data_IF_036240268952
#
_entry.id   IF_036240268952
#
_cell.length_a   1.000
_cell.length_b   1.000
_cell.length_c   1.000
_cell.angle_alpha   90.00
_cell.angle_beta   90.00
_cell.angle_gamma   90.00
#
_symmetry.space_group_name_H-M   'P 1'
#
loop_
_entity.id
_entity.type
_entity.pdbx_description
1 polymer ?
#
# COMPACT_ATOMS: atom_id res chain seq x y z
N UNK A 1 21.77 -5.97 -17.19
CA UNK A 1 21.14 -6.41 -17.27
C UNK A 1 19.55 -6.51 -16.85
N UNK A 2 19.09 -6.94 -17.27
CA UNK A 2 17.65 -6.89 -16.87
C UNK A 2 17.15 -7.93 -16.64
N UNK A 3 15.55 -8.23 -15.73
CA UNK A 3 14.95 -9.08 -15.68
C UNK A 3 13.72 -8.99 -15.56
N UNK A 4 12.97 -9.62 -16.33
CA UNK A 4 11.61 -9.43 -16.36
C UNK A 4 10.95 -10.70 -15.44
N UNK A 5 9.81 -10.31 -14.63
CA UNK A 5 9.04 -11.46 -14.06
C UNK A 5 7.61 -11.41 -14.03
N UNK A 6 6.74 -12.14 -14.82
CA UNK A 6 5.62 -12.40 -14.58
C UNK A 6 5.01 -12.33 -13.02
N UNK A 7 4.31 -11.81 -12.54
CA UNK A 7 3.54 -11.72 -11.17
C UNK A 7 2.13 -12.43 -11.64
N UNK A 8 1.75 -13.14 -12.70
CA UNK A 8 0.78 -14.43 -12.72
C UNK A 8 1.38 -15.63 -12.95
N UNK A 9 1.92 -15.73 -14.13
CA UNK A 9 2.92 -17.31 -13.41
C UNK A 9 4.38 -17.66 -13.59
N UNK A 10 4.85 -16.98 -12.66
CA UNK A 10 5.93 -16.83 -12.37
C UNK A 10 7.46 -16.87 -13.19
N UNK A 11 7.08 -16.68 -14.73
CA UNK A 11 7.98 -16.65 -15.68
C UNK A 11 9.02 -15.56 -15.67
N UNK A 12 10.12 -15.84 -15.67
CA UNK A 12 11.56 -15.04 -15.85
C UNK A 12 12.05 -15.20 -17.10
N UNK A 13 12.28 -14.09 -17.23
CA UNK A 13 13.23 -14.21 -18.16
C UNK A 13 14.77 -12.98 -18.17
N UNK A 14 15.46 -13.62 -19.05
CA UNK A 14 16.41 -12.10 -18.69
C UNK A 14 16.59 -11.38 -19.90
N UNK A 15 16.81 -10.11 -19.78
CA UNK A 15 16.49 -9.72 -21.22
C UNK A 15 18.14 -8.34 -21.01
N UNK A 16 18.18 -7.65 -22.42
CA UNK A 16 19.15 -6.62 -22.34
C UNK A 16 19.29 -5.12 -21.19
N UNK A 17 19.94 -4.65 -21.43
CA UNK A 17 20.07 -3.69 -19.77
C UNK A 17 19.03 -2.25 -20.71
N UNK A 18 18.64 -2.31 -21.55
CA UNK A 18 17.75 -1.38 -22.56
C UNK A 18 16.35 -1.46 -21.91
N UNK A 19 16.20 -2.82 -21.71
CA UNK A 19 14.83 -3.23 -21.51
C UNK A 19 14.19 -2.82 -20.03
N UNK A 20 15.70 -2.60 -18.71
CA UNK A 20 14.74 -1.75 -17.61
C UNK A 20 13.82 -0.72 -18.23
N UNK A 21 12.83 -1.18 -17.02
CA UNK A 21 11.68 0.03 -16.97
C UNK A 21 10.83 -0.26 -18.51
N UNK A 22 10.84 -1.43 -19.04
CA UNK A 22 9.95 -1.29 -20.20
C UNK A 22 8.52 -2.23 -19.58
N UNK A 23 7.40 -2.40 -19.87
CA UNK A 23 6.55 -2.86 -19.55
C UNK A 23 6.19 -3.90 -21.15
N UNK A 24 5.94 -4.93 -21.01
CA UNK A 24 6.07 -6.39 -22.15
C UNK A 24 4.87 -7.27 -21.76
N UNK A 25 4.28 -8.10 -22.46
CA UNK A 25 3.55 -8.97 -22.31
C UNK A 25 4.38 -9.98 -21.91
N UNK A 26 3.87 -10.65 -21.16
CA UNK A 26 4.40 -12.34 -20.71
C UNK A 26 4.37 -13.28 -21.85
N UNK A 27 5.87 -14.12 -22.33
CA UNK A 27 5.75 -14.81 -23.20
C UNK A 27 4.82 -16.04 -22.97
N UNK A 28 4.45 -16.03 -22.14
CA UNK A 28 3.79 -17.59 -21.27
C UNK A 28 2.26 -17.75 -21.37
N UNK A 29 2.22 -16.18 -20.72
CA UNK A 29 0.68 -16.16 -20.25
C UNK A 29 0.24 -14.72 -20.99
N UNK A 30 0.97 -13.91 -21.72
CA UNK A 30 0.63 -12.85 -22.48
C UNK A 30 0.09 -11.45 -21.24
N UNK A 31 0.43 -12.04 -20.25
CA UNK A 31 0.16 -10.44 -19.09
C UNK A 31 1.07 -9.35 -19.24
N UNK A 32 0.63 -8.50 -19.37
CA UNK A 32 1.80 -7.22 -19.36
C UNK A 32 2.01 -7.04 -17.80
N UNK A 33 3.51 -7.41 -17.67
CA UNK A 33 4.25 -6.83 -16.40
C UNK A 33 5.73 -6.24 -17.19
N UNK A 34 6.33 -5.48 -15.79
CA UNK A 34 7.42 -4.76 -16.11
C UNK A 34 8.65 -5.40 -15.86
N UNK A 35 9.71 -4.77 -16.82
CA UNK A 35 11.02 -5.48 -16.46
C UNK A 35 12.02 -4.19 -15.60
N UNK A 36 12.81 -4.81 -14.41
CA UNK A 36 14.07 -3.90 -13.95
C UNK A 36 15.07 -4.72 -13.15
N UNK A 37 15.75 -3.84 -13.14
CA UNK A 37 17.29 -3.87 -12.94
C UNK A 37 17.95 -5.33 -12.35
N UNK A 38 18.22 -6.11 -13.06
CA UNK A 38 18.67 -7.52 -12.22
C UNK A 38 19.29 -7.59 -10.79
N UNK A 39 20.42 -6.58 -10.82
CA UNK A 39 20.73 -6.71 -9.64
C UNK A 39 20.19 -5.93 -8.29
N UNK A 40 19.11 -5.29 -8.26
CA UNK A 40 18.35 -4.23 -8.10
C UNK A 40 17.56 -5.46 -7.82
N UNK A 41 16.94 -6.02 -8.47
CA UNK A 41 15.56 -7.02 -8.31
C UNK A 41 16.40 -7.70 -7.14
N UNK A 42 17.43 -8.51 -7.71
CA UNK A 42 17.90 -9.74 -6.90
C UNK A 42 18.16 -9.55 -5.18
N UNK A 43 19.19 -8.08 -5.55
CA UNK A 43 19.09 -7.67 -3.78
C UNK A 43 17.85 -7.69 -3.02
N UNK A 44 16.84 -7.17 -3.63
CA UNK A 44 15.59 -7.23 -2.88
C UNK A 44 14.87 -8.39 -2.83
N UNK A 45 15.01 -9.24 -3.28
CA UNK A 45 14.54 -10.85 -2.96
C UNK A 45 15.57 -11.44 -2.43
N UNK A 46 16.84 -11.18 -1.99
CA UNK A 46 17.74 -11.80 -1.22
C UNK A 46 17.43 -11.21 0.02
N UNK A 47 17.54 -9.51 0.58
CA UNK A 47 17.11 -9.05 1.60
C UNK A 47 15.68 -9.57 2.47
N UNK A 48 14.70 -10.26 1.32
CA UNK A 48 13.41 -10.72 1.37
C UNK A 48 13.38 -11.71 2.18
N UNK A 49 14.45 -12.57 1.53
CA UNK A 49 14.84 -14.08 1.62
C UNK A 49 15.65 -14.31 3.23
N UNK A 50 16.56 -13.44 3.10
CA UNK A 50 17.19 -13.60 4.38
C UNK A 50 16.35 -12.72 5.92
N UNK A 51 15.32 -12.08 5.52
CA UNK A 51 14.34 -11.94 6.65
C UNK A 51 13.34 -12.83 7.09
N UNK A 52 12.94 -13.82 5.97
CA UNK A 52 12.21 -14.34 5.86
C UNK A 52 13.17 -15.84 6.67
N UNK A 53 13.73 -16.30 6.34
CA UNK A 53 14.97 -17.17 7.16
C UNK A 53 15.62 -16.66 8.83
N UNK A 54 15.52 -15.67 8.90
CA UNK A 54 15.57 -14.98 10.42
C UNK A 54 14.55 -15.08 10.81
N UNK A 55 13.59 -15.03 10.87
CA UNK A 55 11.90 -15.39 10.87
C UNK A 55 11.93 -16.38 10.92
N UNK A 56 11.92 -17.52 10.40
CA UNK A 56 11.95 -18.76 10.61
C UNK A 56 12.92 -19.76 11.36
N UNK A 57 14.01 -18.92 11.32
CA UNK A 57 15.10 -19.50 12.54
C UNK A 57 14.15 -19.49 13.82
N UNK A 58 13.82 -18.11 13.71
CA UNK A 58 13.11 -17.55 15.98
C UNK A 58 11.89 -18.58 16.01
N UNK A 59 11.08 -18.89 14.61
CA UNK A 59 9.78 -19.52 15.00
C UNK A 59 10.69 -20.96 15.53
N UNK A 60 11.53 -21.69 14.86
CA UNK A 60 11.93 -23.17 15.11
C UNK A 60 12.42 -22.76 16.53
N UNK A 61 13.33 -22.13 16.80
CA UNK A 61 13.83 -22.18 18.20
C UNK A 61 12.54 -21.95 19.36
N UNK A 62 11.93 -20.98 18.69
CA UNK A 62 10.55 -20.90 19.77
C UNK A 62 9.75 -21.85 19.64
N UNK A 63 9.79 -23.05 19.02
CA UNK A 63 9.28 -24.17 18.91
C UNK A 63 10.38 -25.27 19.71
N UNK A 64 10.92 -25.41 19.47
CA UNK A 64 12.24 -26.59 20.62
C UNK A 64 12.35 -25.88 22.01
N UNK A 65 12.17 -25.10 22.45
CA UNK A 65 11.97 -24.38 24.01
C UNK A 65 10.88 -24.62 24.07
N UNK A 66 9.60 -24.89 23.25
CA UNK A 66 8.12 -25.04 24.22
C UNK A 66 8.07 -26.87 23.88
N UNK A 67 8.79 -27.81 23.47
CA UNK A 67 8.81 -29.44 23.90
C UNK A 67 9.07 -29.67 25.10
N UNK A 68 9.39 -28.97 26.05
CA UNK A 68 9.46 -29.15 27.63
C UNK A 68 8.24 -28.83 28.31
N UNK A 69 6.95 -28.75 27.92
CA UNK A 69 5.79 -28.45 28.65
C UNK A 69 4.83 -28.84 27.62
N UNK A 70 4.35 -30.11 27.74
CA UNK A 70 2.94 -30.26 27.57
C UNK A 70 1.69 -30.08 27.66
N UNK A 71 0.88 -28.91 26.61
CA UNK A 71 -0.34 -28.58 26.93
C UNK A 71 -0.50 -27.81 25.48
N UNK A 72 -1.74 -28.87 25.07
CA UNK A 72 -1.94 -28.39 23.68
C UNK A 72 -3.29 -27.00 23.89
N UNK A 73 -2.21 -26.24 22.72
CA UNK A 73 -2.61 -24.94 22.42
C UNK A 73 -2.47 -24.71 20.95
N UNK A 74 -3.60 -24.38 20.05
CA UNK A 74 -3.53 -24.19 18.98
C UNK A 74 -2.68 -23.02 18.45
N UNK A 75 -1.41 -22.95 17.67
CA UNK A 75 -0.53 -22.21 17.33
C UNK A 75 -1.01 -21.03 16.67
N UNK A 76 -1.68 -20.16 17.97
CA UNK A 76 -1.29 -19.00 17.55
C UNK A 76 -0.38 -18.21 16.93
N UNK A 77 0.10 -17.84 15.70
CA UNK A 77 1.13 -17.35 15.29
C UNK A 77 1.59 -15.81 16.31
N UNK A 78 2.25 -15.72 16.57
CA UNK A 78 2.98 -14.48 17.69
C UNK A 78 3.08 -13.47 16.44
N UNK A 79 2.43 -12.70 16.99
CA UNK A 79 2.16 -10.84 16.03
C UNK A 79 3.80 -9.99 15.87
N UNK A 80 5.02 -10.69 16.15
CA UNK A 80 5.89 -10.26 16.39
C UNK A 80 7.29 -10.86 15.25
N UNK A 81 6.46 -11.86 14.52
CA UNK A 81 7.58 -12.70 13.29
C UNK A 81 6.96 -12.08 12.22
N UNK A 82 6.13 -11.25 11.84
CA UNK A 82 5.15 -11.24 10.59
C UNK A 82 5.95 -10.53 9.41
N UNK A 83 7.10 -11.00 8.49
CA UNK A 83 7.31 -10.10 7.26
C UNK A 83 6.26 -8.56 6.87
N UNK A 84 6.09 -7.91 6.80
CA UNK A 84 5.58 -6.37 6.12
C UNK A 84 5.64 -6.76 4.33
N UNK A 85 6.27 -7.07 4.01
CA UNK A 85 6.68 -7.26 2.28
C UNK A 85 6.30 -8.59 2.28
N UNK A 86 5.96 -9.67 2.57
CA UNK A 86 5.80 -10.58 2.62
C UNK A 86 4.26 -11.14 2.12
N UNK A 87 4.14 -10.64 0.85
CA UNK A 87 2.99 -10.72 0.24
C UNK A 87 1.53 -11.92 -0.04
N UNK A 88 2.93 -13.28 0.14
CA UNK A 88 2.39 -14.21 0.45
C UNK A 88 1.33 -14.64 1.77
N UNK A 89 1.87 -13.91 2.53
CA UNK A 89 1.52 -13.75 4.24
C UNK A 89 0.09 -13.28 4.09
N UNK A 90 0.46 -12.07 3.39
CA UNK A 90 -0.80 -10.68 3.19
C UNK A 90 -1.86 -11.59 2.62
N UNK A 91 -1.94 -12.53 1.76
CA UNK A 91 -2.64 -12.69 0.70
C UNK A 91 -3.35 -14.14 0.96
N UNK A 92 -2.64 -15.09 2.40
CA UNK A 92 -3.31 -16.00 3.12
C UNK A 92 -5.01 -16.14 3.40
N UNK A 93 -5.29 -17.70 3.18
CA UNK A 93 -6.72 -17.42 3.57
C UNK A 93 -6.77 -17.12 5.06
N UNK A 94 -5.54 -17.28 6.04
CA UNK A 94 -5.50 -17.04 7.38
C UNK A 94 -5.77 -15.36 7.54
N UNK A 95 -4.90 -14.83 6.16
CA UNK A 95 -5.23 -13.36 6.85
C UNK A 95 -7.32 -12.59 5.72
N UNK A 96 -7.52 -13.45 5.09
CA UNK A 96 -8.57 -13.61 4.38
C UNK A 96 -10.18 -14.37 4.93
N UNK A 97 -9.56 -15.30 5.59
CA UNK A 97 -10.55 -16.06 5.86
C UNK A 97 -11.64 -15.27 7.61
N UNK A 98 -11.01 -14.84 8.20
CA UNK A 98 -11.58 -13.78 9.29
C UNK A 98 -12.86 -12.94 8.80
N UNK A 99 -12.27 -11.80 7.51
CA UNK A 99 -12.61 -11.05 7.05
C UNK A 99 -13.76 -11.16 6.10
N UNK A 100 -13.59 -12.77 5.22
CA UNK A 100 -14.87 -13.40 4.63
C UNK A 100 -16.04 -13.41 5.83
N UNK A 101 -15.81 -14.23 7.02
CA UNK A 101 -16.68 -14.91 8.08
C UNK A 101 -17.66 -13.13 8.60
N UNK A 102 -16.51 -12.76 8.89
CA UNK A 102 -17.24 -11.19 9.04
C UNK A 102 -18.11 -10.50 8.23
N UNK A 103 -17.85 -10.46 7.09
CA UNK A 103 -18.94 -10.15 6.01
C UNK A 103 -20.24 -11.31 5.92
N UNK A 104 -19.58 -12.59 5.63
CA UNK A 104 -20.96 -13.67 5.61
C UNK A 104 -21.81 -13.86 6.41
N UNK A 105 -21.55 -13.53 7.72
CA UNK A 105 -22.49 -13.02 9.13
C UNK A 105 -23.49 -11.82 8.70
N UNK A 106 -23.13 -10.95 7.73
CA UNK A 106 -23.96 -9.56 7.80
C UNK A 106 -24.62 -9.48 6.15
N UNK A 107 -24.77 -11.46 5.78
CA UNK A 107 -24.74 -11.54 4.45
C UNK A 107 -24.26 -10.56 3.48
N UNK A 108 -23.18 -10.11 3.48
CA UNK A 108 -22.50 -9.10 2.18
C UNK A 108 -21.64 -10.37 1.45
N UNK A 109 -21.28 -10.57 0.53
CA UNK A 109 -20.78 -11.24 -0.33
C UNK A 109 -19.28 -10.21 -0.25
N UNK A 110 -18.09 -11.09 -0.58
CA UNK A 110 -16.88 -10.49 -0.70
C UNK A 110 -16.26 -11.42 -1.19
N UNK A 111 -15.05 -10.15 -2.74
CA UNK A 111 -14.50 -10.87 -3.23
C UNK A 111 -13.13 -10.44 -3.05
N UNK A 112 -11.89 -11.35 -2.68
CA UNK A 112 -10.60 -10.43 -2.12
C UNK A 112 -9.94 -10.76 -3.93
N UNK A 113 -8.82 -9.35 -3.72
CA UNK A 113 -7.78 -9.48 -5.12
C UNK A 113 -6.55 -9.78 -4.39
N UNK A 114 -5.95 -10.83 -4.48
CA UNK A 114 -4.94 -11.34 -3.78
C UNK A 114 -3.88 -10.67 -4.54
N UNK A 115 -3.60 -9.83 -5.76
CA UNK A 115 -2.42 -8.80 -6.21
C UNK A 115 -2.54 -7.61 -5.80
N UNK A 116 -3.76 -7.64 -5.08
CA UNK A 116 -4.03 -5.91 -4.27
C UNK A 116 -2.64 -5.89 -3.37
N UNK A 117 -2.28 -7.06 -2.30
CA UNK A 117 -1.13 -6.69 -1.54
C UNK A 117 0.01 -7.30 -1.54
N UNK A 118 0.43 -7.50 -3.44
CA UNK A 118 1.58 -7.92 -4.09
C UNK A 118 2.62 -6.86 -4.03
N UNK A 119 3.62 -7.06 -3.04
CA UNK A 119 4.68 -6.24 -2.76
C UNK A 119 6.13 -6.02 -3.67
N UNK A 120 5.56 -7.07 -4.44
CA UNK A 120 7.04 -7.66 -5.38
C UNK A 120 7.23 -6.86 -6.15
N UNK A 121 6.91 -5.97 -6.56
CA UNK A 121 7.08 -4.41 -7.78
C UNK A 121 7.24 -3.14 -6.92
N UNK A 122 7.19 -3.29 -5.50
CA UNK A 122 7.45 -2.16 -4.78
C UNK A 122 6.91 -0.79 -4.57
N UNK A 123 5.52 -1.77 -4.26
CA UNK A 123 4.61 -0.38 -4.53
C UNK A 123 4.62 -0.13 -3.22
N UNK A 124 4.65 -0.88 -2.19
CA UNK A 124 4.26 -1.04 -0.51
C UNK A 124 5.96 0.35 0.10
N UNK A 125 6.96 0.25 -0.45
CA UNK A 125 8.33 0.85 -0.20
C UNK A 125 7.78 2.31 -0.96
N UNK A 126 7.48 2.37 -2.29
CA UNK A 126 7.33 3.55 -2.74
C UNK A 126 6.08 4.71 -2.13
N UNK A 127 4.84 3.86 -1.93
CA UNK A 127 3.94 4.84 -1.28
C UNK A 127 4.19 4.52 -0.09
N UNK A 128 4.88 3.98 0.75
CA UNK A 128 5.39 4.50 1.81
C UNK A 128 5.95 5.69 2.32
N UNK A 129 7.05 5.77 1.05
CA UNK A 129 8.36 6.91 1.09
C UNK A 129 6.79 8.33 0.81
N UNK A 130 6.13 8.22 -0.58
CA UNK A 130 5.43 9.49 -0.72
C UNK A 130 4.30 9.83 0.39
N UNK A 131 3.75 8.91 1.11
CA UNK A 131 3.02 9.60 2.14
C UNK A 131 3.63 9.84 3.37
N UNK A 132 4.89 9.59 3.60
CA UNK A 132 6.28 9.86 4.79
C UNK A 132 6.62 11.17 4.58
N UNK A 133 6.62 11.37 3.25
CA UNK A 133 7.44 12.93 2.58
C UNK A 133 6.34 13.82 1.84
N UNK A 134 5.27 13.42 1.84
CA UNK A 134 4.25 13.99 0.83
C UNK A 134 4.78 15.79 0.27
N UNK A 135 4.57 16.65 1.56
CA UNK A 135 5.23 17.94 1.80
C UNK A 135 5.83 18.27 0.98
N UNK A 136 7.07 17.65 0.78
CA UNK A 136 8.62 17.72 -0.05
C UNK A 136 8.06 16.89 -1.58
N UNK A 137 7.26 15.26 -1.50
CA UNK A 137 7.05 14.96 -2.72
C UNK A 137 6.01 15.43 -3.87
N UNK A 138 5.13 16.24 -2.97
CA UNK A 138 3.84 16.61 -3.90
C UNK A 138 3.98 17.08 -5.07
N UNK A 139 5.03 18.01 -5.49
CA UNK A 139 5.09 18.45 -6.88
C UNK A 139 5.73 17.27 -8.15
N UNK A 140 6.53 16.83 -7.51
CA UNK A 140 7.24 14.95 -8.18
C UNK A 140 5.65 14.58 -8.53
N UNK A 141 4.83 14.16 -7.62
CA UNK A 141 4.27 13.04 -7.76
C UNK A 141 2.67 13.60 -8.81
N UNK A 142 2.81 14.86 -8.17
CA UNK A 142 1.65 15.59 -9.18
C UNK A 142 2.21 16.22 -10.44
N UNK A 143 3.37 15.95 -11.01
CA UNK A 143 4.01 16.46 -12.14
C UNK A 143 4.07 15.24 -12.96
N UNK A 144 4.41 13.98 -12.20
CA UNK A 144 4.55 12.44 -12.89
C UNK A 144 2.70 12.24 -13.57
N UNK A 145 1.89 12.50 -12.28
CA UNK A 145 0.57 12.13 -12.83
C UNK A 145 -0.05 12.99 -14.15
N UNK A 146 -0.15 14.30 -13.52
CA UNK A 146 -0.56 15.30 -15.02
C UNK A 146 0.21 14.48 -15.83
N UNK A 147 1.62 14.02 -16.12
CA UNK A 147 2.24 13.77 -17.56
C UNK A 147 1.73 12.98 -18.11
N UNK A 148 1.27 11.77 -16.76
CA UNK A 148 0.75 10.65 -17.48
C UNK A 148 -0.67 10.59 -18.09
N UNK A 149 -1.36 11.65 -17.39
CA UNK A 149 -2.81 11.96 -17.57
C UNK A 149 -3.18 12.66 -18.94
N UNK A 150 -1.94 13.50 -19.69
CA UNK A 150 -1.93 14.25 -21.11
C UNK A 150 -1.31 13.63 -22.24
N UNK A 151 -0.75 11.70 -21.58
CA UNK A 151 0.37 11.02 -22.39
C UNK A 151 1.45 11.92 -22.91
N UNK A 152 1.99 12.56 -21.72
CA UNK A 152 3.65 13.22 -22.33
C UNK A 152 4.24 11.64 -22.12
N UNK A 153 5.56 11.82 -22.69
CA UNK A 153 6.61 10.61 -22.44
C UNK A 153 7.48 11.25 -20.95
N UNK A 154 7.72 12.59 -20.71
CA UNK A 154 8.40 13.01 -19.31
C UNK A 154 7.94 13.99 -18.91
N UNK A 155 8.48 14.28 -18.03
CA UNK A 155 8.39 15.77 -16.87
C UNK A 155 9.46 16.68 -16.34
N UNK A 156 9.20 17.58 -15.81
CA UNK A 156 10.21 18.51 -14.99
C UNK A 156 10.21 18.90 -14.28
N UNK A 157 10.79 18.54 -12.82
CA UNK A 157 10.37 18.86 -11.47
C UNK A 157 11.94 19.84 -11.35
N UNK A 158 11.19 21.02 -11.08
CA UNK A 158 11.53 22.43 -10.78
C UNK A 158 12.86 21.96 -9.01
N UNK A 159 13.77 22.20 -9.02
CA UNK A 159 14.92 22.06 -7.35
C UNK A 159 15.36 23.72 -7.18
N UNK A 160 14.96 24.67 -8.02
CA UNK A 160 15.32 25.98 -7.98
C UNK A 160 14.31 26.76 -6.94
N UNK A 161 14.91 27.07 -5.72
CA UNK A 161 14.25 27.65 -4.57
C UNK A 161 13.83 26.93 -3.56
N UNK A 162 13.97 25.36 -4.09
CA UNK A 162 13.80 24.18 -2.46
C UNK A 162 15.10 24.48 -1.26
N UNK A 163 14.67 24.35 -0.34
CA UNK A 163 16.11 24.07 0.44
C UNK A 163 17.42 22.92 0.34
N UNK A 164 18.05 23.18 0.59
CA UNK A 164 18.96 22.15 0.57
C UNK A 164 18.38 20.19 0.89
N UNK A 165 17.95 20.64 1.81
CA UNK A 165 17.14 18.95 2.30
C UNK A 165 16.05 18.81 1.48
N UNK A 166 15.47 19.47 0.97
CA UNK A 166 13.97 19.03 0.20
C UNK A 166 14.28 18.45 -0.92
N UNK A 167 15.35 19.37 -2.13
CA UNK A 167 16.23 19.19 -3.04
C UNK A 167 17.16 17.51 -3.17
N UNK A 168 17.62 17.52 -2.00
CA UNK A 168 18.27 16.01 -2.06
C UNK A 168 17.35 15.05 -1.61
N UNK A 169 16.09 15.33 -0.50
CA UNK A 169 15.03 14.29 -0.57
C UNK A 169 14.34 13.75 -1.80
N UNK A 170 14.04 14.81 -2.83
CA UNK A 170 13.24 15.10 -4.35
C UNK A 170 13.94 14.08 -5.24
N UNK A 171 15.76 14.37 -5.04
CA UNK A 171 16.64 14.03 -6.23
C UNK A 171 16.87 12.56 -5.93
N UNK A 172 16.54 11.74 -4.35
CA UNK A 172 17.22 10.98 -3.85
C UNK A 172 15.53 9.81 -4.04
N UNK A 173 14.10 10.09 -3.83
CA UNK A 173 13.52 10.02 -4.54
C UNK A 173 12.99 9.38 -5.70
N UNK A 174 13.63 10.60 -6.98
CA UNK A 174 13.39 10.56 -7.85
C UNK A 174 14.52 9.14 -8.41
N UNK A 175 15.61 9.09 -7.83
CA UNK A 175 16.51 7.58 -7.99
C UNK A 175 15.82 6.40 -7.52
N UNK A 176 15.10 6.36 -6.46
CA UNK A 176 14.79 5.16 -5.75
C UNK A 176 13.48 4.85 -7.25
N UNK A 177 12.63 5.84 -7.43
CA UNK A 177 12.04 5.78 -8.69
C UNK A 177 11.96 4.93 -9.78
N UNK A 178 13.42 5.78 -10.28
CA UNK A 178 14.46 4.85 -11.01
C UNK A 178 14.96 3.24 -10.71
N UNK A 179 15.15 3.12 -9.64
CA UNK A 179 15.74 1.54 -9.51
C UNK A 179 14.70 1.09 -9.27
N UNK A 180 13.61 1.49 -8.64
CA UNK A 180 12.22 0.43 -8.63
C UNK A 180 11.70 0.44 -10.17
N UNK A 181 12.27 0.96 -10.70
CA UNK A 181 11.24 0.70 -12.25
C UNK A 181 10.15 1.57 -12.36
N UNK A 182 9.83 2.29 -11.80
CA UNK A 182 8.70 3.28 -11.83
C UNK A 182 8.78 4.09 -12.72
N UNK A 183 9.95 4.91 -12.95
CA UNK A 183 10.04 5.52 -14.25
C UNK A 183 11.20 5.46 -15.04
N UNK A 184 11.46 5.48 -16.05
CA UNK A 184 11.93 4.58 -17.50
C UNK A 184 13.54 5.38 -17.21
N UNK A 185 13.39 6.78 -16.94
CA UNK A 185 15.27 7.50 -16.93
C UNK A 185 14.62 8.80 -16.20
N UNK A 186 15.81 8.75 -14.87
CA UNK A 186 16.12 10.60 -14.38
C UNK A 186 17.01 10.77 -14.44
N UNK A 187 17.37 12.21 -14.79
CA UNK A 187 18.51 13.33 -15.25
C UNK A 187 18.46 14.35 -14.67
N UNK A 188 19.70 14.58 -13.53
CA UNK A 188 19.74 15.82 -12.55
C UNK A 188 20.56 16.62 -13.55
N UNK A 189 19.90 17.31 -13.97
CA UNK A 189 20.24 18.64 -14.52
C UNK A 189 20.99 19.30 -13.37
N UNK A 190 22.15 19.31 -12.88
CA UNK A 190 22.64 20.35 -11.94
C UNK A 190 22.71 21.55 -11.67
N UNK A 191 23.21 22.33 -13.24
CA UNK A 191 23.35 23.81 -14.04
C UNK A 191 22.32 24.17 -14.24
N UNK A 192 21.02 23.66 -14.58
CA UNK A 192 19.74 24.38 -14.39
C UNK A 192 18.42 23.80 -13.40
N UNK A 193 19.30 23.34 -12.22
CA UNK A 193 18.64 22.84 -11.08
C UNK A 193 17.34 22.45 -11.20
N UNK A 194 17.60 21.00 -12.18
CA UNK A 194 16.03 20.42 -12.35
C UNK A 194 16.44 18.83 -12.74
N UNK A 195 15.29 18.20 -12.64
CA UNK A 195 14.83 16.64 -12.32
C UNK A 195 14.34 16.75 -13.75
N UNK A 196 14.73 15.88 -15.06
CA UNK A 196 13.97 15.59 -16.01
C UNK A 196 13.61 14.23 -15.39
N UNK A 197 12.72 13.83 -15.74
CA UNK A 197 11.74 12.29 -15.49
C UNK A 197 11.07 12.05 -16.56
N UNK A 198 11.97 10.64 -17.46
CA UNK A 198 10.81 10.13 -18.35
C UNK A 198 9.90 8.51 -17.87
N UNK A 199 8.96 8.95 -18.22
CA UNK A 199 7.34 8.00 -18.00
C UNK A 199 7.21 7.02 -17.91
N UNK A 200 7.38 5.95 -17.46
CA UNK A 200 6.53 4.65 -17.75
C UNK A 200 5.10 4.73 -18.04
N UNK A 201 4.99 3.67 -18.89
CA UNK A 201 3.72 3.64 -19.88
C UNK A 201 2.70 2.48 -19.14
N UNK A 202 3.07 1.66 -18.28
CA UNK A 202 2.43 0.45 -17.43
C UNK A 202 1.98 0.83 -16.41
N UNK A 203 0.28 0.40 -16.78
CA UNK A 203 -0.92 0.63 -16.76
C UNK A 203 -1.03 0.36 -14.88
N UNK A 204 -0.42 -0.20 -14.19
CA UNK A 204 -0.11 -0.49 -12.44
C UNK A 204 0.49 1.06 -12.20
N UNK A 205 1.82 1.21 -13.07
CA UNK A 205 2.15 2.57 -12.69
C UNK A 205 1.54 4.18 -12.79
N UNK A 206 0.55 3.85 -13.67
CA UNK A 206 -0.22 5.10 -13.90
C UNK A 206 -1.30 5.05 -12.67
N UNK A 207 -1.89 3.63 -12.48
CA UNK A 207 -3.00 3.68 -11.40
C UNK A 207 -2.37 4.25 -10.02
N UNK A 208 -1.11 3.89 -9.76
CA UNK A 208 -0.30 3.83 -8.79
C UNK A 208 0.18 5.45 -8.66
N UNK A 209 0.31 6.62 -9.45
CA UNK A 209 0.89 7.67 -9.36
C UNK A 209 -1.12 8.29 -9.77
N UNK A 210 -2.09 7.95 -9.89
CA UNK A 210 -3.52 8.36 -10.11
C UNK A 210 -3.98 8.34 -8.87
N UNK A 211 -3.56 7.64 -7.94
CA UNK A 211 -3.94 7.48 -6.10
C UNK A 211 -3.56 6.35 -5.56
N UNK A 212 -3.72 5.50 -6.21
CA UNK A 212 -3.35 4.05 -5.42
C UNK A 212 -2.17 4.25 -4.53
N UNK A 213 -1.42 4.72 -4.40
CA UNK A 213 0.25 4.98 -3.64
C UNK A 213 -0.44 5.54 -2.14
N UNK A 214 -1.51 6.09 -2.05
CA UNK A 214 -2.03 6.26 -0.81
C UNK A 214 -2.42 5.73 0.11
N UNK A 215 -3.42 4.12 -0.84
CA UNK A 215 -3.69 3.24 -0.55
C UNK A 215 -2.47 2.42 0.22
N UNK A 216 -1.18 2.14 -0.48
CA UNK A 216 0.10 1.25 -0.21
C UNK A 216 0.24 1.94 0.96
N UNK A 217 0.33 3.46 0.81
CA UNK A 217 0.94 4.20 2.50
C UNK A 217 -0.30 3.88 3.89
N UNK A 218 -1.42 4.04 3.29
CA UNK A 218 -2.57 3.40 4.77
C UNK A 218 -2.64 1.95 5.21
N UNK A 219 -2.14 1.18 4.20
CA UNK A 219 -1.79 -0.19 4.22
C UNK A 219 -0.53 -0.36 4.83
N UNK A 220 0.46 0.38 5.07
CA UNK A 220 1.98 -0.17 5.14
C UNK A 220 1.92 0.64 6.71
N UNK A 221 1.34 1.98 6.93
CA UNK A 221 1.17 2.67 8.34
C UNK A 221 0.22 2.16 9.45
N UNK A 222 -1.03 1.20 8.82
CA UNK A 222 -1.53 0.20 9.56
C UNK A 222 -0.77 -1.00 9.90
N UNK A 223 -0.22 -2.22 8.84
CA UNK A 223 0.18 -2.83 9.60
C UNK A 223 1.44 -2.55 10.29
N UNK A 224 2.09 -1.22 10.77
CA UNK A 224 3.28 -0.91 11.45
C UNK A 224 2.57 -0.55 12.97
N UNK A 225 1.31 -0.34 12.55
CA UNK A 225 0.71 0.08 14.21
C UNK A 225 0.14 -1.05 14.73
N UNK A 226 -0.28 -1.89 14.12
CA UNK A 226 -1.25 -3.94 14.59
C UNK A 226 0.27 -4.49 15.13
N UNK A 227 1.52 -4.26 14.28
CA UNK A 227 2.67 -4.92 14.94
C UNK A 227 3.27 -4.50 16.23
N UNK A 228 3.35 -2.76 16.15
CA UNK A 228 4.19 -2.03 17.53
C UNK A 228 2.47 -2.47 18.41
N UNK A 229 1.34 -2.35 18.20
CA UNK A 229 0.55 -3.02 19.66
C UNK A 229 0.53 -4.74 19.94
N UNK A 230 0.85 -5.26 19.01
CA UNK A 230 0.52 -6.67 19.14
C UNK A 230 -0.29 -6.95 19.05
N UNK A 231 -1.31 -6.34 18.14
CA UNK A 231 -2.68 -7.04 17.56
C UNK A 231 -2.73 -7.95 16.97
N UNK A 232 -3.31 -9.06 16.62
CA UNK A 232 -4.06 -9.39 15.93
C UNK A 232 -4.82 -9.08 14.95
N UNK A 233 -4.70 -9.26 13.61
CA UNK A 233 -5.71 -8.71 12.53
C UNK A 233 -5.67 -9.56 11.46
N UNK A 234 -6.69 -9.03 10.56
CA UNK A 234 -6.66 -9.68 9.44
C UNK A 234 -7.13 -8.37 8.39
N UNK A 235 -6.67 -8.22 7.06
CA UNK A 235 -6.07 -7.54 6.34
C UNK A 235 -6.60 -7.58 4.64
N UNK A 236 -7.14 -6.48 4.02
CA UNK A 236 -7.08 -6.34 2.80
C UNK A 236 -7.57 -5.22 2.34
N UNK A 237 -6.62 -4.94 1.20
CA UNK A 237 -6.74 -3.87 -0.01
C UNK A 237 -7.34 -4.17 -1.14
N UNK A 238 -8.37 -3.34 -1.76
CA UNK A 238 -8.77 -3.17 -3.09
C UNK A 238 -10.18 -4.63 -2.49
N UNK A 239 -10.52 -4.51 -1.64
CA UNK A 239 -11.66 -5.68 -1.40
C UNK A 239 -12.71 -5.29 -1.67
N UNK A 240 -13.53 -6.12 -3.13
CA UNK A 240 -14.72 -5.99 -4.07
C UNK A 240 -15.67 -6.68 -2.76
N UNK A 241 -17.04 -5.68 -2.51
CA UNK A 241 -17.95 -5.79 -1.74
C UNK A 241 -19.47 -5.89 -2.77
N UNK A 242 -20.62 -6.92 -2.83
CA UNK A 242 -21.53 -7.08 -3.19
C UNK A 242 -22.49 -7.27 -1.87
N UNK A 243 -23.50 -6.15 -1.62
CA UNK A 243 -24.98 -6.37 -0.96
C UNK A 243 -25.93 -6.86 -1.31
N UNK A 244 -26.61 -7.55 -0.43
CA UNK A 244 -28.21 -8.18 -1.28
C UNK A 244 -28.86 -7.47 -1.92
N UNK A 245 -28.76 -6.10 -2.27
CA UNK A 245 -29.68 -5.36 -3.04
C UNK A 245 -29.31 -5.44 -4.17
N UNK A 246 -28.00 -5.56 -4.98
CA UNK A 246 -26.98 -5.66 -6.05
C UNK A 246 -26.21 -5.04 -6.01
N UNK A 247 -25.88 -3.91 -5.16
CA UNK A 247 -25.01 -2.91 -5.20
C UNK A 247 -23.59 -3.40 -4.71
N UNK A 248 -22.65 -3.04 -5.59
CA UNK A 248 -21.02 -3.15 -5.60
C UNK A 248 -20.04 -2.43 -4.79
N UNK A 249 -19.43 -2.43 -4.48
CA UNK A 249 -18.32 -1.18 -3.32
C UNK A 249 -17.21 -1.95 -3.77
N UNK A 250 -16.35 -0.93 -3.71
CA UNK A 250 -14.51 -1.46 -3.51
C UNK A 250 -14.21 -1.08 -1.84
N UNK A 251 -13.66 -1.61 -1.18
CA UNK A 251 -12.91 -0.77 -0.12
C UNK A 251 -10.97 -0.52 -0.35
N UNK A 252 -10.79 1.07 -0.27
CA UNK A 252 -9.61 0.52 -0.14
C UNK A 252 -8.74 -0.31 0.76
N UNK A 253 -8.79 0.01 2.00
CA UNK A 253 -8.13 -0.85 3.08
C UNK A 253 -8.85 -1.25 3.69
N UNK A 254 -9.05 -2.23 4.34
CA UNK A 254 -9.75 -2.99 5.57
C UNK A 254 -9.46 -3.67 6.44
N UNK A 255 -9.37 -3.54 7.70
CA UNK A 255 -8.45 -4.23 8.90
C UNK A 255 -9.69 -4.87 9.41
N UNK A 256 -9.81 -6.11 9.82
CA UNK A 256 -10.47 -6.81 11.11
C UNK A 256 -9.59 -6.80 12.58
N UNK A 257 -9.75 -6.60 13.66
CA UNK A 257 -8.88 -6.33 14.65
C UNK A 257 -9.33 -7.27 15.65
N UNK A 258 -8.76 -8.54 15.87
CA UNK A 258 -8.84 -9.78 17.03
C UNK A 258 -10.18 -10.50 16.40
N UNK A 259 -10.40 -10.53 15.33
CA UNK A 259 -11.55 -11.41 14.42
C UNK A 259 -12.45 -10.83 15.10
N UNK A 260 -12.98 -9.05 15.47
CA UNK A 260 -14.76 -8.90 15.70
C UNK A 260 -14.18 -7.17 15.16
N UNK A 261 -13.09 -6.35 15.51
CA UNK A 261 -13.76 -4.99 15.32
C UNK A 261 -12.67 -4.43 13.79
N UNK A 262 -14.16 -4.24 13.04
CA UNK A 262 -13.43 -3.57 11.62
C UNK A 262 -12.96 -2.16 11.52
N UNK A 263 -12.13 -2.08 10.56
CA UNK A 263 -11.39 -0.33 10.40
C UNK A 263 -11.84 -0.76 9.00
N UNK A 264 -12.40 0.37 8.74
CA UNK A 264 -12.48 0.56 7.02
C UNK A 264 -11.50 2.21 6.39
N UNK A 265 -10.42 1.94 5.56
CA UNK A 265 -10.30 3.30 5.35
C UNK A 265 -10.34 3.33 4.15
N UNK A 266 -10.96 4.85 3.22
CA UNK A 266 -11.14 5.25 2.31
C UNK A 266 -9.93 6.05 1.77
N UNK A 267 -9.58 6.15 0.55
CA UNK A 267 -8.53 7.16 0.18
C UNK A 267 -8.75 7.65 -1.05
N UNK A 268 -8.24 9.16 -0.56
CA UNK A 268 -8.87 10.24 -1.51
C UNK A 268 -7.43 11.25 -2.23
N UNK A 269 -6.99 10.77 -3.00
CA UNK A 269 -5.54 11.67 -3.41
C UNK A 269 -6.11 13.17 -4.33
N UNK A 270 -7.52 13.04 -4.54
CA UNK A 270 -7.95 14.38 -5.30
C UNK A 270 -9.00 14.58 -4.70
N UNK A 271 -9.81 15.16 -5.38
CA UNK A 271 -11.16 16.29 -4.95
C UNK A 271 -12.27 14.37 -4.58
N UNK A 272 -12.77 15.10 -3.26
CA UNK A 272 -13.72 13.92 -2.65
C UNK A 272 -14.77 13.88 -1.85
N UNK A 273 -14.98 15.33 -2.71
CA UNK A 273 -16.13 15.62 -1.61
C UNK A 273 -17.45 15.46 -2.18
N UNK A 274 -17.71 15.21 -3.17
CA UNK A 274 -18.78 14.13 -3.81
C UNK A 274 -19.07 13.29 -3.65
N UNK A 275 -17.93 12.80 -3.11
CA UNK A 275 -18.43 11.10 -2.70
C UNK A 275 -18.57 10.68 -0.95
N UNK A 276 -18.45 11.69 -0.38
CA UNK A 276 -18.88 11.65 1.00
C UNK A 276 -20.30 11.30 1.56
N UNK A 277 -21.14 11.19 0.60
CA UNK A 277 -22.64 10.63 0.82
C UNK A 277 -22.53 9.37 0.49
N UNK A 278 -21.69 8.92 -0.42
CA UNK A 278 -21.25 7.18 -0.71
C UNK A 278 -20.69 6.50 0.32
N UNK A 279 -20.04 7.49 1.22
CA UNK A 279 -19.21 6.96 2.33
C UNK A 279 -19.96 6.60 3.47
N UNK A 280 -21.05 7.87 4.24
CA UNK A 280 -21.43 8.00 4.96
C UNK A 280 -22.58 6.49 4.82
N UNK A 281 -23.12 5.94 3.67
CA UNK A 281 -24.03 5.32 2.97
C UNK A 281 -23.60 3.74 3.64
N UNK A 282 -22.09 3.94 2.59
CA UNK A 282 -21.51 2.47 3.01
C UNK A 282 -21.30 2.33 4.55
N UNK A 283 -20.91 3.25 5.26
CA UNK A 283 -20.38 3.31 6.70
C UNK A 283 -22.02 2.71 7.69
N UNK A 284 -22.57 3.29 7.01
CA UNK A 284 -23.98 2.52 8.04
C UNK A 284 -24.78 1.53 7.32
N UNK A 285 -24.57 0.80 5.82
CA UNK A 285 -24.61 -0.29 5.37
C UNK A 285 -23.86 -1.46 6.14
N UNK A 286 -22.42 -1.03 6.11
CA UNK A 286 -21.62 -1.88 6.92
C UNK A 286 -22.04 -2.12 8.12
N UNK A 287 -22.59 -0.93 8.97
CA UNK A 287 -23.19 -0.96 10.71
C UNK A 287 -21.66 -1.00 11.41
N UNK A 288 -20.88 0.34 10.57
CA UNK A 288 -19.56 0.69 11.58
C UNK A 288 -19.86 1.98 12.04
N UNK A 289 -19.66 1.90 13.10
CA UNK A 289 -19.08 3.44 13.84
C UNK A 289 -18.30 4.48 13.39
N UNK A 290 -18.53 5.76 13.77
CA UNK A 290 -17.92 6.64 12.87
C UNK A 290 -16.18 6.67 13.07
N UNK A 291 -15.65 5.95 14.33
CA UNK A 291 -14.38 5.65 14.75
C UNK A 291 -13.81 4.72 13.69
N UNK A 292 -14.59 3.73 13.18
CA UNK A 292 -14.10 2.58 12.63
C UNK A 292 -14.30 2.78 10.61
N UNK A 293 -14.62 3.74 10.45
CA UNK A 293 -14.80 4.15 8.90
C UNK A 293 -14.19 5.10 9.27
N UNK A 294 -12.87 5.33 7.99
CA UNK A 294 -11.87 6.73 8.00
C UNK A 294 -12.25 7.10 6.96
N UNK A 295 -12.15 8.37 6.32
CA UNK A 295 -11.27 8.87 5.02
C UNK A 295 -10.19 9.63 5.02
N UNK A 296 -9.72 8.97 4.41
CA UNK A 296 -7.83 9.73 4.77
C UNK A 296 -7.56 10.45 3.15
N UNK A 297 -7.80 11.68 3.15
CA UNK A 297 -7.94 12.91 2.18
C UNK A 297 -6.55 13.50 2.53
N UNK A 298 -5.63 13.31 1.13
CA UNK A 298 -4.59 14.16 1.28
C UNK A 298 -4.00 15.50 0.92
N UNK A 299 -3.46 16.46 1.91
CA UNK A 299 -3.61 17.86 2.39
C UNK A 299 -4.55 18.25 2.97
N UNK A 300 -5.52 17.60 3.73
CA UNK A 300 -6.91 18.03 4.70
C UNK A 300 -6.05 18.78 5.73
N UNK A 301 -6.51 19.97 5.55
CA UNK A 301 -5.40 20.83 6.79
C UNK A 301 -6.57 19.89 8.38
N UNK A 302 -6.08 19.98 9.27
CA UNK A 302 -6.91 19.43 10.79
C UNK A 302 -8.19 20.08 11.10
N UNK A 303 -8.17 21.30 11.06
CA UNK A 303 -9.40 22.26 11.08
C UNK A 303 -10.40 21.67 10.21
N UNK A 304 -10.13 21.39 9.22
CA UNK A 304 -11.07 21.13 7.73
C UNK A 304 -11.68 19.68 8.14
N UNK A 305 -10.30 18.13 8.34
CA UNK A 305 -10.70 17.50 9.14
C UNK A 305 -11.92 17.32 10.15
N UNK A 306 -11.40 18.44 11.10
CA UNK A 306 -12.29 18.20 12.11
C UNK A 306 -13.71 18.89 11.91
N UNK A 307 -13.97 19.65 11.60
CA UNK A 307 -15.39 20.12 10.66
C UNK A 307 -16.37 19.25 9.79
N UNK A 308 -15.54 18.52 9.06
CA UNK A 308 -15.95 17.30 7.91
C UNK A 308 -16.56 16.39 8.98
N UNK A 309 -15.80 16.12 9.84
CA UNK A 309 -16.15 14.58 10.62
C UNK A 309 -17.13 15.08 11.54
N UNK A 310 -17.40 16.02 12.45
CA UNK A 310 -18.38 16.87 12.58
C UNK A 310 -19.93 17.01 12.17
N UNK A 311 -19.45 17.52 11.04
CA UNK A 311 -20.46 17.30 9.93
C UNK A 311 -21.63 15.98 9.14
N UNK A 312 -20.62 15.20 8.73
CA UNK A 312 -20.91 13.98 8.02
C UNK A 312 -20.85 12.52 8.62
N UNK A 313 -20.94 12.37 9.95
CA UNK A 313 -20.48 11.24 11.03
C UNK A 313 -20.21 10.16 10.54
N UNK A 314 -18.61 10.85 9.87
CA UNK A 314 -17.45 10.14 9.37
C UNK A 314 -16.10 10.26 9.94
N UNK A 315 -15.19 9.77 10.17
CA UNK A 315 -13.92 9.81 10.56
C UNK A 315 -13.07 10.67 9.35
N UNK A 316 -12.57 11.92 9.52
CA UNK A 316 -11.18 12.49 8.82
C UNK A 316 -10.01 12.48 8.77
N UNK A 317 -9.01 12.63 7.94
CA UNK A 317 -7.45 12.73 8.42
C UNK A 317 -6.93 12.70 7.07
N UNK A 318 -5.70 13.71 7.54
CA UNK A 318 -4.90 14.04 6.46
C UNK A 318 -3.99 12.66 6.08
N UNK A 319 -3.02 12.62 5.27
CA UNK A 319 -2.18 11.35 5.10
C UNK A 319 -0.97 11.75 5.92
N UNK A 320 -0.56 12.88 6.63
CA UNK A 320 0.17 13.49 7.50
C UNK A 320 -0.03 13.21 9.00
N UNK A 321 -1.64 13.55 9.78
CA UNK A 321 -2.18 12.88 11.11
C UNK A 321 -2.28 11.80 10.63
N UNK A 322 -2.58 10.91 9.43
CA UNK A 322 -2.69 9.49 9.61
C UNK A 322 -2.31 8.48 10.56
N UNK A 323 -0.90 8.54 10.59
CA UNK A 323 0.05 7.53 11.56
C UNK A 323 -0.82 7.78 13.00
N UNK A 324 -1.00 9.10 13.74
CA UNK A 324 -1.15 9.28 15.13
C UNK A 324 -2.61 9.30 15.17
N UNK A 325 -3.49 9.12 14.51
CA UNK A 325 -4.91 8.54 14.11
C UNK A 325 -5.16 6.85 13.98
N UNK A 326 -3.62 6.17 13.90
CA UNK A 326 -4.10 4.30 13.46
C UNK A 326 -3.52 4.16 14.93
N UNK A 327 -2.31 4.83 15.17
CA UNK A 327 -1.88 4.12 16.66
C UNK A 327 -3.30 4.57 17.81
N UNK A 328 -3.52 5.43 17.82
CA UNK A 328 -5.01 5.92 18.97
C UNK A 328 -6.26 4.28 18.26
N UNK A 329 -6.69 4.15 17.42
CA UNK A 329 -7.15 2.99 16.43
C UNK A 329 -6.70 1.99 17.02
N UNK A 330 -5.54 1.55 17.04
CA UNK A 330 -4.88 0.26 17.70
C UNK A 330 -5.24 0.46 19.10
N UNK A 331 -4.32 0.84 19.80
CA UNK A 331 -4.60 1.35 21.13
C UNK A 331 -5.83 0.85 21.45
N UNK A 332 -7.30 1.66 21.02
CA UNK A 332 -8.22 1.46 22.07
C UNK A 332 -8.61 -0.43 21.75
N UNK A 333 -8.99 -0.21 23.04
CA UNK A 333 -9.50 -2.06 23.66
C UNK A 333 -11.12 -1.55 23.14
N UNK A 334 -11.88 -2.73 22.61
CA UNK A 334 -13.22 -2.72 22.48
C UNK A 334 -13.69 -2.70 24.50
N UNK A 335 -14.20 -1.86 24.43
CA UNK A 335 -14.71 -1.55 25.46
C UNK A 335 -16.01 -2.66 25.69
N UNK A 336 -15.46 -3.89 26.16
CA UNK A 336 -16.82 -4.95 26.69
C UNK A 336 -17.77 -4.62 27.13
#
# INVERSE_FOLDING_TARGET
MAVFRCNKCGCLEELPREAIGTARPCPRCGSPNQTYDTVMFVGKVLEKYFAIQAELGRMRDAATNREGSAAAQVPTSSPETFDLHNSSALSSELQHGPIQEWFHRRHIQVRHNPRAVDTTGFFDEVGAAIGKNYSVLEEVVSRIRFAQLKGFASCTVQLKGKSAEDAKAIVEFCRQLYDYSFVAKCFHLKHEQILRVVLQTAPAIREFFDGAWLEWYVLMEMLHAVRRHRRRYSCARNLSISLQNGETYELDVFFLLDGERPICIECKSGEFRQDIDRCVSLRKRLGLDRESFVVCAVGLVPEQAQGLSSTYELAFTSERDLPARLERMVQARSNS
#
